data_IF_191693316404
#
_entry.id   IF_191693316404
#
_cell.length_a   1.000
_cell.length_b   1.000
_cell.length_c   1.000
_cell.angle_alpha   90.00
_cell.angle_beta   90.00
_cell.angle_gamma   90.00
#
_symmetry.space_group_name_H-M   'P 1'
#
loop_
_entity.id
_entity.type
_entity.pdbx_description
1 polymer ?
#
# COMPACT_ATOMS: atom_id res chain seq x y z
N UNK A 1 -5.07 17.72 6.93
CA UNK A 1 -3.72 17.32 6.22
C UNK A 1 -3.30 18.64 6.91
N UNK A 2 -1.83 18.39 7.23
CA UNK A 2 -0.86 19.02 7.39
C UNK A 2 0.25 18.92 6.63
N UNK A 3 0.26 20.43 6.21
CA UNK A 3 0.95 20.84 4.88
C UNK A 3 2.15 20.87 4.75
N UNK A 4 3.01 19.82 5.13
CA UNK A 4 4.41 19.89 5.87
C UNK A 4 5.68 19.07 5.52
N UNK A 5 4.76 18.29 4.03
CA UNK A 5 5.91 17.15 3.45
C UNK A 5 5.58 15.98 2.50
N UNK A 6 5.20 16.79 1.56
CA UNK A 6 4.42 16.23 0.37
C UNK A 6 5.33 14.98 -0.30
N UNK A 7 6.69 16.11 -0.96
CA UNK A 7 7.48 15.20 -1.20
C UNK A 7 7.94 13.73 -0.30
N UNK A 8 8.47 13.74 0.59
CA UNK A 8 8.31 12.77 1.37
C UNK A 8 6.84 11.82 1.60
N UNK A 9 5.70 12.55 1.59
CA UNK A 9 5.06 11.26 1.28
C UNK A 9 5.03 10.46 0.18
N UNK A 10 5.15 11.23 -0.92
CA UNK A 10 5.87 10.48 -1.78
C UNK A 10 6.35 9.96 -2.28
N UNK A 11 7.38 9.78 -1.76
CA UNK A 11 8.74 8.70 -1.75
C UNK A 11 8.47 7.41 -0.80
N UNK A 12 7.30 7.68 0.17
CA UNK A 12 6.32 6.92 1.11
C UNK A 12 5.55 5.36 0.10
N UNK A 13 5.09 6.33 -0.65
CA UNK A 13 3.67 5.55 -1.57
C UNK A 13 4.91 4.84 -2.47
N UNK A 14 5.70 5.48 -3.27
CA UNK A 14 6.14 5.33 -4.19
C UNK A 14 7.39 3.25 -3.43
N UNK A 15 7.63 3.93 -2.37
CA UNK A 15 8.07 2.46 -2.07
C UNK A 15 7.52 1.60 -1.51
N UNK A 16 5.85 1.57 -0.88
CA UNK A 16 5.10 0.85 -0.71
C UNK A 16 4.29 0.42 -2.10
N UNK A 17 4.48 0.88 -3.13
CA UNK A 17 4.24 0.55 -4.45
C UNK A 17 5.19 -0.61 -4.34
N UNK A 18 6.52 -0.75 -4.81
CA UNK A 18 7.84 -1.42 -4.91
C UNK A 18 7.68 -2.81 -4.26
N UNK A 19 7.25 -2.65 -3.15
CA UNK A 19 7.78 -3.37 -1.57
C UNK A 19 6.44 -4.64 -2.06
N UNK A 20 5.19 -3.86 -2.65
CA UNK A 20 3.92 -5.04 -2.95
C UNK A 20 4.57 -5.60 -4.24
N UNK A 21 5.00 -4.82 -5.30
CA UNK A 21 5.34 -5.43 -6.90
C UNK A 21 6.67 -5.98 -6.29
N UNK A 22 7.49 -6.45 -5.26
CA UNK A 22 7.84 -6.80 -5.21
C UNK A 22 7.66 -8.76 -4.70
N UNK A 23 6.59 -8.31 -3.63
CA UNK A 23 5.61 -9.48 -3.00
C UNK A 23 5.09 -10.19 -3.76
N UNK A 24 4.53 -9.85 -5.21
CA UNK A 24 4.25 -9.85 -6.29
C UNK A 24 4.58 -11.07 -6.97
N UNK A 25 5.41 -10.06 -7.51
CA UNK A 25 6.74 -11.18 -8.28
C UNK A 25 7.59 -12.77 -7.56
N UNK A 26 7.16 -12.61 -6.10
CA UNK A 26 7.75 -14.03 -4.92
C UNK A 26 6.90 -14.97 -5.33
N UNK A 27 7.98 -16.01 -5.70
CA UNK A 27 6.96 -17.09 -6.38
C UNK A 27 6.00 -17.85 -4.65
N UNK A 28 6.67 -17.45 -3.40
CA UNK A 28 5.89 -18.26 -2.22
C UNK A 28 4.58 -17.97 -2.39
N UNK A 29 3.90 -16.54 -2.81
CA UNK A 29 2.65 -15.84 -2.46
C UNK A 29 1.98 -16.20 -4.25
N UNK A 30 2.40 -16.90 -4.88
CA UNK A 30 1.98 -17.38 -6.41
C UNK A 30 -0.12 -17.36 -6.12
N UNK A 31 -0.30 -18.43 -5.26
CA UNK A 31 -1.81 -18.93 -4.93
C UNK A 31 -2.50 -17.93 -3.99
N UNK A 32 -2.03 -16.53 -3.76
CA UNK A 32 -2.55 -16.09 -3.38
C UNK A 32 -2.57 -14.28 -3.33
N UNK A 33 -2.46 -14.12 -4.51
CA UNK A 33 -1.82 -12.70 -4.87
C UNK A 33 -3.47 -12.01 -5.06
N UNK A 34 -4.45 -12.24 -5.09
CA UNK A 34 -5.79 -11.59 -5.48
C UNK A 34 -5.90 -10.36 -4.59
N UNK A 35 -5.77 -10.71 -3.56
CA UNK A 35 -5.84 -9.48 -2.05
C UNK A 35 -4.56 -8.51 -2.34
N UNK A 36 -3.76 -9.13 -2.68
CA UNK A 36 -2.46 -7.97 -2.72
C UNK A 36 -2.54 -6.97 -4.07
N UNK A 37 -2.72 -8.24 -5.25
CA UNK A 37 -2.91 -7.01 -6.92
C UNK A 37 -4.19 -5.87 -6.45
N UNK A 38 -5.27 -6.68 -5.41
CA UNK A 38 -6.56 -5.49 -4.98
C UNK A 38 -6.02 -4.54 -3.91
N UNK A 39 -5.24 -4.62 -3.41
CA UNK A 39 -4.43 -3.32 -2.39
C UNK A 39 -3.88 -2.66 -3.18
N UNK A 40 -2.87 -2.91 -3.89
CA UNK A 40 -2.01 -2.12 -4.73
C UNK A 40 -3.34 -1.12 -5.97
N UNK A 41 -3.47 -2.03 -6.78
CA UNK A 41 -4.72 -1.38 -7.21
C UNK A 41 -5.81 0.08 -6.43
N UNK A 42 -6.13 -0.30 -5.17
CA UNK A 42 -6.45 0.75 -4.76
C UNK A 42 -5.81 1.59 -4.00
N UNK A 43 -4.57 1.19 -3.53
CA UNK A 43 -3.32 2.58 -3.30
C UNK A 43 -3.28 3.05 -4.72
N UNK A 44 -3.18 2.56 -5.89
CA UNK A 44 -2.63 3.28 -7.08
C UNK A 44 -4.13 4.40 -7.38
N UNK A 45 -5.66 3.94 -7.08
CA UNK A 45 -6.47 5.00 -7.27
C UNK A 45 -6.55 5.89 -6.63
N UNK A 46 -6.16 5.85 -5.04
CA UNK A 46 -6.21 6.73 -4.14
C UNK A 46 -5.30 7.54 -4.06
N UNK A 47 -4.33 7.53 -4.84
CA UNK A 47 -3.42 8.67 -4.97
C UNK A 47 -2.52 9.25 -6.50
N UNK A 48 -2.88 7.80 -7.57
CA UNK A 48 -2.59 8.51 -8.58
C UNK A 48 -3.94 8.61 -9.46
N UNK A 49 -5.49 8.26 -9.17
CA UNK A 49 -6.48 7.73 -10.32
C UNK A 49 -7.44 9.09 -9.49
N UNK A 50 -8.71 8.64 -9.73
CA UNK A 50 -9.99 9.52 -9.35
C UNK A 50 -10.60 9.14 -8.25
N UNK A 51 -10.08 8.09 -7.20
CA UNK A 51 -10.40 7.23 -6.18
C UNK A 51 -11.80 7.26 -6.47
N UNK A 52 -12.03 6.20 -7.29
CA UNK A 52 -13.20 5.33 -7.39
C UNK A 52 -13.17 4.41 -6.82
N UNK A 53 -12.25 3.84 -5.95
CA UNK A 53 -12.86 2.93 -4.98
C UNK A 53 -13.22 3.65 -3.69
N UNK A 54 -13.03 5.50 -3.61
CA UNK A 54 -13.69 6.16 -2.63
C UNK A 54 -12.79 6.01 -1.47
N UNK A 55 -11.84 5.92 -1.43
CA UNK A 55 -10.48 5.45 -0.41
C UNK A 55 -10.19 6.32 0.82
N UNK A 56 -10.13 6.44 1.87
CA UNK A 56 -9.78 7.70 2.51
C UNK A 56 -7.98 7.10 3.41
N UNK A 57 -7.22 8.12 4.09
CA UNK A 57 -6.30 7.80 4.28
C UNK A 57 -6.38 7.06 5.43
N UNK A 58 -7.53 7.18 5.90
CA UNK A 58 -7.92 6.22 7.60
C UNK A 58 -7.86 4.84 7.04
N UNK A 59 -8.82 4.64 6.53
CA UNK A 59 -9.17 3.11 5.67
C UNK A 59 -8.16 2.40 5.34
N UNK A 60 -7.18 3.29 4.45
CA UNK A 60 -5.86 2.86 3.73
C UNK A 60 -4.42 2.55 4.75
N UNK A 61 -5.07 3.31 5.96
CA UNK A 61 -3.59 3.11 7.37
C UNK A 61 -4.21 1.98 8.16
N UNK A 62 -5.86 1.77 8.73
CA UNK A 62 -6.13 0.61 9.20
C UNK A 62 -5.76 -0.57 8.65
N UNK A 63 -6.36 -1.18 7.19
CA UNK A 63 -5.67 -1.54 6.66
C UNK A 63 -4.59 -2.65 6.08
N UNK A 64 -3.59 -1.53 6.17
CA UNK A 64 -1.72 -1.45 5.83
C UNK A 64 -1.27 -1.58 7.64
N UNK A 65 -2.02 -1.54 8.44
CA UNK A 65 -1.15 -1.15 9.99
C UNK A 65 -0.92 -2.88 10.57
N UNK A 66 -2.02 -3.38 9.88
CA UNK A 66 -1.57 -5.12 10.80
C UNK A 66 -0.71 -5.42 9.91
N UNK A 67 -0.77 -5.12 8.40
CA UNK A 67 0.96 -6.01 8.08
C UNK A 67 2.37 -5.41 8.13
N UNK A 68 1.83 -3.91 8.70
CA UNK A 68 3.39 -3.30 9.08
C UNK A 68 3.62 -3.98 10.49
N UNK A 69 2.45 -3.85 11.48
CA UNK A 69 3.22 -4.50 12.57
C UNK A 69 3.56 -5.68 12.89
N UNK A 70 2.67 -6.43 11.86
CA UNK A 70 3.48 -8.24 11.51
C UNK A 70 4.77 -8.08 11.07
N UNK A 71 5.08 -7.70 9.86
CA UNK A 71 6.67 -6.95 9.43
C UNK A 71 7.68 -6.47 10.55
N UNK A 72 7.21 -5.40 11.47
CA UNK A 72 7.93 -4.83 12.58
C UNK A 72 8.33 -6.27 13.66
N UNK A 73 7.30 -6.85 14.02
CA UNK A 73 7.78 -7.87 14.82
C UNK A 73 8.96 -9.12 14.30
N UNK A 74 8.74 -9.46 13.50
CA UNK A 74 9.98 -9.95 12.33
C UNK A 74 11.05 -9.84 12.12
N UNK A 75 11.68 -8.24 12.99
CA UNK A 75 13.18 -7.47 13.10
C UNK A 75 13.42 -7.69 14.34
#
# INVERSE_FOLDING_TARGET
MKKGDSVSSQRSIDRALELIDLTIADRRWHERLKEIVRAREVLCDHFYGDNQYQSSTESLQRYFFSFAMAAAKNR
#
